data_IF_561651115514
#
_entry.id   IF_561651115514
#
_cell.length_a   1.000
_cell.length_b   1.000
_cell.length_c   1.000
_cell.angle_alpha   90.00
_cell.angle_beta   90.00
_cell.angle_gamma   90.00
#
_symmetry.space_group_name_H-M   'P 1'
#
loop_
_entity.id
_entity.type
_entity.pdbx_description
1 polymer ?
#
# COMPACT_ATOMS: atom_id res chain seq x y z
N UNK A 1 55.39 -31.95 -25.69
CA UNK A 1 55.49 -30.61 -24.83
C UNK A 1 54.17 -29.91 -25.78
N UNK A 2 53.05 -29.83 -25.29
CA UNK A 2 51.97 -28.88 -25.48
C UNK A 2 52.12 -27.40 -25.31
N UNK A 3 51.96 -26.60 -26.38
CA UNK A 3 52.02 -25.19 -26.10
C UNK A 3 50.72 -24.53 -25.95
N UNK A 4 50.56 -24.38 -24.51
CA UNK A 4 49.48 -23.54 -23.89
C UNK A 4 48.85 -22.34 -24.36
N UNK A 5 47.72 -22.00 -25.14
CA UNK A 5 47.24 -20.89 -26.00
C UNK A 5 47.06 -20.15 -24.35
N UNK A 6 47.42 -18.31 -24.52
CA UNK A 6 46.66 -17.94 -23.43
C UNK A 6 45.26 -17.19 -24.15
N UNK A 7 44.30 -17.22 -23.00
CA UNK A 7 42.99 -16.53 -22.67
C UNK A 7 43.31 -15.81 -23.60
N UNK A 8 42.15 -15.15 -24.27
CA UNK A 8 41.90 -13.34 -24.69
C UNK A 8 41.71 -12.55 -23.46
N UNK A 9 42.29 -11.75 -23.11
CA UNK A 9 42.02 -10.38 -21.76
C UNK A 9 40.89 -9.82 -22.80
N UNK A 10 39.58 -9.94 -21.40
CA UNK A 10 38.09 -9.50 -21.96
C UNK A 10 38.36 -7.83 -21.57
N UNK A 11 38.99 -6.87 -22.37
CA UNK A 11 39.16 -5.43 -22.20
C UNK A 11 37.53 -4.95 -21.87
N UNK A 12 37.89 -4.14 -20.76
CA UNK A 12 36.87 -3.49 -20.14
C UNK A 12 35.61 -2.52 -20.60
N UNK A 13 34.89 -3.46 -20.29
CA UNK A 13 33.54 -3.15 -20.62
C UNK A 13 33.50 -1.85 -19.45
N UNK A 14 32.55 -0.52 -19.93
CA UNK A 14 32.38 0.39 -19.35
C UNK A 14 31.59 0.27 -17.78
N UNK A 15 31.82 0.39 -16.78
CA UNK A 15 31.66 0.57 -15.72
C UNK A 15 30.48 0.90 -15.54
N UNK A 16 29.07 0.79 -15.07
CA UNK A 16 27.81 1.37 -15.02
C UNK A 16 27.86 1.97 -14.02
N UNK A 17 27.63 3.40 -14.66
CA UNK A 17 27.82 4.55 -13.69
C UNK A 17 26.97 4.52 -12.19
N UNK A 18 27.77 4.01 -11.54
CA UNK A 18 27.04 4.06 -9.85
C UNK A 18 26.07 4.76 -9.31
N UNK A 19 24.58 4.62 -9.39
CA UNK A 19 23.95 5.95 -9.00
C UNK A 19 24.70 6.14 -7.73
N UNK A 20 24.64 7.39 -7.60
CA UNK A 20 25.75 8.00 -6.52
C UNK A 20 24.45 7.81 -5.02
N UNK A 21 25.24 7.34 -3.86
CA UNK A 21 24.76 7.34 -2.54
C UNK A 21 23.34 8.91 -2.68
N UNK A 22 23.93 9.89 -2.78
CA UNK A 22 23.26 11.21 -2.51
C UNK A 22 22.50 11.18 -3.57
N UNK A 23 22.06 10.23 -4.71
CA UNK A 23 21.14 10.55 -5.54
C UNK A 23 19.71 9.41 -5.08
N UNK A 24 20.47 8.34 -4.69
CA UNK A 24 19.53 7.24 -3.67
C UNK A 24 18.95 8.12 -2.34
N UNK A 25 19.59 9.07 -1.72
CA UNK A 25 19.14 9.53 -1.00
C UNK A 25 18.42 10.76 -1.32
N UNK A 26 18.75 11.61 -1.87
CA UNK A 26 17.78 12.56 -2.91
C UNK A 26 16.08 11.41 -2.98
N UNK A 27 16.38 10.35 -3.95
CA UNK A 27 15.25 9.49 -4.29
C UNK A 27 14.63 8.99 -2.72
N UNK A 28 15.32 8.98 -1.72
CA UNK A 28 14.33 8.53 -0.68
C UNK A 28 13.48 9.79 -0.33
N UNK A 29 14.10 10.85 -0.22
CA UNK A 29 13.78 12.19 0.12
C UNK A 29 12.55 12.34 -0.61
N UNK A 30 12.83 12.02 -2.07
CA UNK A 30 11.69 12.43 -2.94
C UNK A 30 10.76 11.43 -3.14
N UNK A 31 11.01 10.36 -2.48
CA UNK A 31 10.61 8.90 -2.54
C UNK A 31 9.28 8.10 -2.40
N UNK A 32 8.65 9.46 -2.28
CA UNK A 32 7.33 8.46 -2.22
C UNK A 32 6.34 8.80 -3.17
N UNK A 33 7.02 9.04 -4.51
CA UNK A 33 6.81 9.48 -5.83
C UNK A 33 7.23 9.47 -7.49
N UNK A 34 8.98 8.44 -7.30
CA UNK A 34 9.38 8.59 -8.52
C UNK A 34 9.13 7.01 -8.61
N UNK A 35 8.13 7.24 -9.93
CA UNK A 35 7.32 6.13 -10.85
C UNK A 35 8.93 5.61 -11.78
N UNK A 36 9.42 4.52 -11.42
CA UNK A 36 9.62 3.67 -11.50
C UNK A 36 8.88 3.05 -13.14
N UNK A 37 9.33 2.62 -14.18
CA UNK A 37 8.35 2.59 -15.07
C UNK A 37 8.64 0.97 -14.60
N UNK A 38 7.27 0.05 -14.63
CA UNK A 38 7.47 -1.44 -14.52
C UNK A 38 7.60 -1.49 -13.33
N UNK A 39 7.57 -0.78 -11.98
CA UNK A 39 6.91 -0.73 -10.40
C UNK A 39 5.54 -1.09 -10.28
N UNK A 40 5.28 -2.50 -10.05
CA UNK A 40 3.49 -3.06 -9.69
C UNK A 40 2.92 -2.14 -8.79
N UNK A 41 1.93 -2.05 -9.52
CA UNK A 41 1.00 -1.13 -8.24
C UNK A 41 0.61 -1.78 -6.93
N UNK A 42 1.52 -1.67 -6.23
CA UNK A 42 1.43 -2.75 -4.90
C UNK A 42 0.97 -2.14 -3.85
N UNK A 43 0.74 -0.53 -4.07
CA UNK A 43 0.18 -0.12 -2.93
C UNK A 43 -0.70 1.55 -3.31
N UNK A 44 -1.86 1.43 -2.61
CA UNK A 44 -2.53 2.91 -3.22
C UNK A 44 -1.83 4.30 -2.72
N UNK A 45 -1.00 4.32 -2.09
CA UNK A 45 0.05 5.03 -1.89
C UNK A 45 1.09 5.05 -2.63
N UNK A 46 1.26 4.31 -3.49
CA UNK A 46 2.04 4.01 -4.78
C UNK A 46 1.98 4.26 -6.42
N UNK A 47 0.50 4.77 -6.28
CA UNK A 47 -0.11 4.49 -7.82
C UNK A 47 -0.11 6.41 -7.86
N UNK A 48 -0.27 7.17 -8.71
CA UNK A 48 -0.34 8.15 -8.85
C UNK A 48 -1.08 8.85 -7.79
N UNK A 49 -0.83 9.60 -6.61
CA UNK A 49 -1.96 9.89 -5.91
C UNK A 49 -0.79 11.34 -5.42
N UNK A 50 -1.69 11.93 -4.23
CA UNK A 50 -1.21 13.19 -3.66
C UNK A 50 0.46 13.12 -3.24
N UNK A 51 0.75 14.37 -3.71
CA UNK A 51 2.34 14.61 -3.97
C UNK A 51 2.39 14.62 -1.90
N UNK A 52 4.06 14.28 -1.83
CA UNK A 52 4.24 14.04 -0.19
C UNK A 52 4.03 15.50 0.71
N UNK A 53 3.70 16.86 0.05
CA UNK A 53 3.32 17.80 0.96
C UNK A 53 1.57 17.69 1.10
N UNK A 54 1.28 17.17 0.24
CA UNK A 54 -0.43 17.14 0.44
C UNK A 54 -0.49 15.85 1.54
N UNK A 55 0.20 14.64 1.57
CA UNK A 55 0.46 13.39 2.72
C UNK A 55 0.74 14.27 4.00
N UNK A 56 1.69 15.01 4.03
CA UNK A 56 1.84 15.47 5.16
C UNK A 56 0.78 16.34 5.71
N UNK A 57 0.24 17.48 5.35
CA UNK A 57 -0.69 18.00 5.20
C UNK A 57 -1.94 17.45 5.56
N UNK A 58 -2.27 16.17 5.00
CA UNK A 58 -3.48 15.13 5.34
C UNK A 58 -3.38 14.49 6.63
N UNK A 59 -1.69 14.01 7.39
CA UNK A 59 -1.49 14.01 8.52
C UNK A 59 -1.38 15.08 9.26
N UNK A 60 -1.46 15.93 9.42
CA UNK A 60 -1.74 17.26 10.33
C UNK A 60 -3.04 17.70 10.37
N UNK A 61 -3.84 17.35 9.15
CA UNK A 61 -5.39 17.97 9.63
C UNK A 61 -5.81 16.59 10.30
N UNK A 62 -5.21 15.25 10.33
CA UNK A 62 -6.12 14.01 11.28
C UNK A 62 -5.73 14.03 12.80
N UNK A 63 -5.05 15.17 12.78
CA UNK A 63 -4.58 15.29 14.21
C UNK A 63 -5.01 16.33 14.97
N UNK A 64 -5.69 16.87 13.94
CA UNK A 64 -6.63 18.92 14.97
C UNK A 64 -7.86 17.92 15.74
N UNK A 65 -7.56 18.91 16.72
CA UNK A 65 -8.71 18.57 17.56
C UNK A 65 -10.15 19.31 16.87
N UNK A 66 -10.23 19.79 16.72
CA UNK A 66 -11.57 20.48 15.47
C UNK A 66 -12.08 19.83 14.45
N UNK A 67 -11.39 18.78 14.11
CA UNK A 67 -11.32 17.69 12.73
C UNK A 67 -12.62 17.27 12.51
N UNK A 68 -13.24 17.64 11.18
CA UNK A 68 -14.21 17.43 10.58
C UNK A 68 -14.01 16.38 9.07
N UNK A 69 -14.33 15.75 8.97
CA UNK A 69 -14.75 14.58 7.54
C UNK A 69 -14.69 16.36 6.41
N UNK A 70 -13.85 15.72 5.18
CA UNK A 70 -13.72 16.93 4.43
C UNK A 70 -14.17 16.20 3.05
N UNK A 71 -14.48 14.76 3.07
CA UNK A 71 -14.59 14.35 1.60
C UNK A 71 -15.71 13.01 2.14
N UNK A 72 -15.97 12.23 2.61
CA UNK A 72 -16.42 11.26 3.23
C UNK A 72 -17.79 12.19 3.84
N UNK A 73 -19.11 11.30 3.83
CA UNK A 73 -20.55 11.81 4.26
C UNK A 73 -20.22 10.55 5.47
N UNK A 74 -20.90 11.01 6.58
CA UNK A 74 -21.51 10.35 7.87
C UNK A 74 -21.57 8.85 8.02
N UNK A 75 -22.16 8.32 7.04
CA UNK A 75 -22.44 7.12 6.41
C UNK A 75 -21.42 6.42 6.16
N UNK A 76 -20.99 6.88 5.07
CA UNK A 76 -18.95 6.40 4.42
C UNK A 76 -18.50 6.52 5.68
N UNK A 77 -18.33 7.85 6.16
CA UNK A 77 -17.08 7.82 7.65
C UNK A 77 -17.52 6.62 8.54
N UNK A 78 -18.81 6.23 9.16
CA UNK A 78 -18.83 5.35 10.11
C UNK A 78 -18.70 3.94 9.43
N UNK A 79 -18.83 3.75 8.31
CA UNK A 79 -18.60 2.38 7.48
C UNK A 79 -17.57 2.00 7.07
N UNK A 80 -16.44 3.15 6.82
CA UNK A 80 -14.73 2.83 7.31
C UNK A 80 -14.72 2.98 8.76
N UNK A 81 -14.67 3.50 9.51
CA UNK A 81 -14.61 3.64 10.95
C UNK A 81 -15.17 2.34 11.74
N UNK A 82 -16.05 1.12 11.17
CA UNK A 82 -16.73 -0.07 11.38
C UNK A 82 -15.28 -1.13 10.74
N UNK A 83 -14.69 -0.64 9.54
CA UNK A 83 -13.92 -1.48 8.66
C UNK A 83 -12.42 -1.66 9.34
N UNK A 84 -12.02 0.07 9.56
CA UNK A 84 -11.12 0.21 10.58
C UNK A 84 -10.77 -0.73 11.06
N UNK A 85 -11.29 -0.67 12.47
CA UNK A 85 -11.65 -1.67 13.75
C UNK A 85 -11.31 -3.53 13.57
N UNK A 86 -11.98 -3.57 12.54
CA UNK A 86 -12.07 -4.97 11.84
C UNK A 86 -10.76 -5.93 11.25
N UNK A 87 -10.45 -4.90 10.40
CA UNK A 87 -9.08 -5.05 9.55
C UNK A 87 -7.78 -5.05 9.93
N UNK A 88 -7.88 -3.80 11.18
CA UNK A 88 -6.59 -3.44 11.53
C UNK A 88 -7.01 -2.86 13.02
N UNK A 89 -6.82 -3.67 14.03
CA UNK A 89 -6.92 -3.45 15.80
C UNK A 89 -6.24 -2.06 15.76
N UNK A 90 -7.10 -1.40 16.47
CA UNK A 90 -6.19 -0.16 17.14
C UNK A 90 -5.76 1.44 15.95
N UNK A 91 -6.81 0.65 14.81
CA UNK A 91 -6.17 2.02 13.63
C UNK A 91 -7.06 3.32 13.88
N UNK A 92 -8.23 3.63 14.42
CA UNK A 92 -9.14 4.20 15.21
C UNK A 92 -8.58 4.97 16.04
N UNK A 93 -7.89 4.41 16.98
CA UNK A 93 -7.26 5.53 18.31
C UNK A 93 -5.92 5.80 17.31
N UNK A 94 -5.50 5.14 16.21
CA UNK A 94 -4.60 5.69 15.91
C UNK A 94 -4.83 6.81 14.41
N UNK A 95 -5.93 7.09 14.37
CA UNK A 95 -6.91 8.17 13.60
C UNK A 95 -6.85 8.00 12.64
N UNK A 96 -6.26 6.75 11.66
CA UNK A 96 -6.28 6.22 10.45
C UNK A 96 -7.42 6.51 9.41
N UNK A 97 -8.61 6.55 9.78
CA UNK A 97 -9.91 6.73 9.29
C UNK A 97 -10.15 8.47 8.82
N UNK A 98 -9.41 9.54 9.65
CA UNK A 98 -9.30 10.92 9.41
C UNK A 98 -8.08 10.94 8.63
N UNK A 99 -7.34 10.34 8.65
CA UNK A 99 -5.63 10.40 7.48
C UNK A 99 -6.27 9.94 5.99
N UNK A 100 -7.36 8.84 6.36
CA UNK A 100 -7.87 8.03 4.76
C UNK A 100 -8.83 9.54 4.09
N UNK A 101 -9.67 9.52 5.18
CA UNK A 101 -10.43 11.16 4.71
C UNK A 101 -10.05 12.33 4.18
N UNK A 102 -9.21 12.70 4.71
CA UNK A 102 -7.79 13.76 4.61
C UNK A 102 -7.43 13.68 3.57
N UNK A 103 -6.40 12.57 2.84
CA UNK A 103 -6.14 11.93 1.68
C UNK A 103 -6.85 12.24 0.87
N UNK A 104 -7.88 11.18 0.93
CA UNK A 104 -9.19 11.08 -0.18
C UNK A 104 -9.52 12.49 -0.86
N UNK A 105 -9.21 13.72 -0.14
CA UNK A 105 -10.24 14.78 -0.20
C UNK A 105 -8.80 15.82 -1.55
N UNK A 106 -7.76 15.21 -1.21
CA UNK A 106 -6.53 15.50 -2.37
C UNK A 106 -6.29 14.76 -3.63
N UNK A 107 -7.43 13.43 -3.25
CA UNK A 107 -6.38 12.38 -4.33
C UNK A 107 -7.23 12.41 -5.75
N UNK A 108 -6.58 11.51 -6.30
CA UNK A 108 -6.86 11.92 -7.79
C UNK A 108 -8.70 11.24 -7.91
N UNK A 109 -9.76 11.82 -8.89
CA UNK A 109 -10.96 10.92 -8.95
C UNK A 109 -11.24 9.73 -8.97
N UNK A 110 -10.18 8.87 -9.84
CA UNK A 110 -10.02 7.74 -9.95
C UNK A 110 -9.77 6.77 -8.76
N UNK A 111 -9.31 7.03 -7.75
CA UNK A 111 -9.18 6.53 -6.53
C UNK A 111 -10.07 7.03 -5.72
N UNK A 112 -10.93 8.31 -5.70
CA UNK A 112 -12.09 8.14 -5.16
C UNK A 112 -13.24 7.60 -5.30
N UNK A 113 -13.42 7.25 -6.54
CA UNK A 113 -14.15 6.19 -7.08
C UNK A 113 -14.07 4.97 -6.46
N UNK A 114 -12.77 4.67 -6.71
CA UNK A 114 -12.31 3.46 -6.12
C UNK A 114 -12.81 2.80 -5.03
N UNK A 115 -12.16 3.84 -4.08
CA UNK A 115 -12.30 4.07 -2.67
C UNK A 115 -13.64 3.16 -2.64
N UNK A 116 -15.15 4.72 -2.49
CA UNK A 116 -16.57 4.93 -2.53
C UNK A 116 -16.66 3.79 -3.29
N UNK A 117 -16.86 2.57 -4.59
CA UNK A 117 -17.03 1.70 -4.70
C UNK A 117 -16.95 0.46 -3.68
N UNK A 118 -15.96 0.64 -3.44
CA UNK A 118 -15.52 -0.54 -2.35
C UNK A 118 -16.08 -0.63 -0.62
N UNK A 119 -16.03 1.15 -0.43
CA UNK A 119 -17.36 0.91 0.53
C UNK A 119 -18.85 0.45 0.22
N UNK A 120 -19.23 0.92 -0.68
CA UNK A 120 -20.24 0.60 -1.36
C UNK A 120 -20.76 -1.03 -1.50
N UNK A 121 -19.58 -1.55 -2.36
CA UNK A 121 -20.16 -3.01 -2.15
C UNK A 121 -20.06 -3.87 -0.60
N UNK A 122 -19.11 -3.34 0.43
CA UNK A 122 -18.90 -3.95 1.60
C UNK A 122 -20.27 -4.18 1.94
N UNK A 123 -20.85 -2.75 2.15
CA UNK A 123 -21.89 -2.04 2.62
C UNK A 123 -23.56 -2.90 2.06
N UNK A 124 -23.57 -3.11 0.32
CA UNK A 124 -24.27 -4.06 -0.18
C UNK A 124 -24.45 -5.56 0.26
N UNK A 125 -23.19 -6.02 0.50
CA UNK A 125 -23.44 -7.18 0.90
C UNK A 125 -23.59 -7.38 2.34
N UNK A 126 -23.35 -6.44 3.06
CA UNK A 126 -24.30 -6.02 4.83
C UNK A 126 -25.64 -6.08 4.47
N UNK A 127 -26.21 -5.55 3.80
CA UNK A 127 -27.15 -5.41 3.50
C UNK A 127 -28.25 -6.78 3.04
N UNK A 128 -27.61 -7.26 2.08
CA UNK A 128 -28.03 -8.31 1.13
C UNK A 128 -28.23 -9.46 1.91
N UNK A 129 -27.33 -9.73 2.93
CA UNK A 129 -27.39 -10.87 3.54
C UNK A 129 -27.56 -10.80 5.25
N UNK A 130 -27.68 -9.85 5.78
CA UNK A 130 -28.31 -9.13 7.42
C UNK A 130 -29.58 -7.99 7.57
N UNK A 131 -29.71 -7.26 5.92
CA UNK A 131 -31.00 -6.63 5.92
C UNK A 131 -30.08 -5.27 6.50
N UNK A 132 -29.29 -5.24 7.23
CA UNK A 132 -28.60 -3.93 7.57
C UNK A 132 -27.45 -3.46 7.33
N UNK A 133 -27.17 -1.92 7.10
CA UNK A 133 -25.47 -1.77 6.57
C UNK A 133 -24.55 -2.29 7.42
N UNK A 134 -23.53 -2.23 6.65
CA UNK A 134 -22.09 -2.82 7.30
C UNK A 134 -21.41 -2.36 8.76
N UNK A 135 -21.50 -0.83 9.24
CA UNK A 135 -21.65 0.10 10.48
C UNK A 135 -22.92 -0.70 11.54
N UNK A 136 -23.95 -1.08 10.81
CA UNK A 136 -24.57 -2.00 12.22
C UNK A 136 -24.44 -2.90 12.41
N UNK A 137 -23.98 -4.05 11.83
CA UNK A 137 -23.69 -5.16 11.98
C UNK A 137 -23.06 -5.54 13.12
N UNK A 138 -23.35 -6.95 13.78
CA UNK A 138 -22.60 -6.99 14.76
C UNK A 138 -20.75 -7.90 14.36
N UNK A 139 -20.37 -7.83 15.49
CA UNK A 139 -18.46 -8.11 15.17
C UNK A 139 -18.50 -9.59 14.14
N UNK A 140 -19.49 -10.24 14.83
CA UNK A 140 -19.16 -11.55 14.35
C UNK A 140 -19.68 -11.45 12.36
N UNK A 141 -20.81 -10.53 12.47
CA UNK A 141 -21.67 -10.63 11.25
C UNK A 141 -20.38 -10.21 10.21
N UNK A 142 -19.94 -8.45 10.54
CA UNK A 142 -18.77 -7.86 9.83
C UNK A 142 -17.85 -9.28 9.37
N UNK A 143 -17.12 -9.84 10.50
CA UNK A 143 -16.15 -10.77 10.18
C UNK A 143 -16.53 -11.83 9.28
N UNK A 144 -17.77 -12.30 9.21
CA UNK A 144 -18.32 -13.34 8.14
C UNK A 144 -18.04 -12.30 6.97
N UNK A 145 -18.40 -11.30 6.38
CA UNK A 145 -18.68 -10.73 5.15
C UNK A 145 -16.84 -10.24 4.81
N UNK A 146 -16.35 -9.92 5.55
CA UNK A 146 -14.99 -9.62 5.34
C UNK A 146 -13.87 -10.98 4.87
N UNK A 147 -14.43 -12.17 5.90
CA UNK A 147 -13.66 -13.34 5.84
C UNK A 147 -14.09 -13.83 4.02
N UNK A 148 -15.41 -13.93 3.40
CA UNK A 148 -16.36 -14.25 2.68
C UNK A 148 -15.45 -13.27 1.18
N UNK A 149 -15.21 -12.23 1.68
CA UNK A 149 -14.84 -11.21 0.47
C UNK A 149 -13.18 -11.71 0.15
N UNK A 150 -12.44 -11.81 1.52
CA UNK A 150 -11.14 -12.62 1.52
C UNK A 150 -11.13 -13.44 0.94
N UNK A 151 -11.96 -14.30 0.96
CA UNK A 151 -12.05 -15.92 0.23
C UNK A 151 -12.29 -15.78 -1.09
N UNK A 152 -12.99 -14.58 -1.56
CA UNK A 152 -13.07 -14.47 -2.78
C UNK A 152 -11.59 -14.37 -3.96
N UNK A 153 -11.70 -15.11 -5.13
CA UNK A 153 -10.75 -14.89 -6.03
C UNK A 153 -11.01 -13.19 -6.88
N UNK A 154 -9.14 -13.37 -6.56
CA UNK A 154 -9.20 -11.86 -7.15
C UNK A 154 -9.96 -11.55 -9.20
N UNK A 155 -10.30 -10.54 -9.55
CA UNK A 155 -10.88 -10.43 -11.14
C UNK A 155 -9.65 -10.25 -11.95
N UNK A 156 -8.26 -10.25 -11.22
CA UNK A 156 -7.26 -10.14 -12.22
C UNK A 156 -6.21 -11.65 -11.63
N UNK A 157 -5.74 -12.37 -12.28
CA UNK A 157 -5.33 -13.58 -12.20
C UNK A 157 -3.39 -13.24 -11.87
N UNK A 158 -3.41 -13.56 -10.61
CA UNK A 158 -1.86 -13.08 -10.90
C UNK A 158 -1.18 -13.76 -11.75
N UNK A 159 -0.51 -13.44 -12.52
CA UNK A 159 0.40 -13.61 -13.76
C UNK A 159 1.37 -14.21 -12.91
N UNK A 160 1.68 -15.79 -12.53
CA UNK A 160 2.39 -16.87 -12.60
C UNK A 160 3.64 -16.60 -13.64
N UNK A 161 4.47 -16.26 -12.99
CA UNK A 161 5.70 -16.08 -14.01
C UNK A 161 6.34 -17.51 -14.02
N UNK A 162 6.28 -18.05 -15.04
CA UNK A 162 7.04 -19.61 -15.18
C UNK A 162 8.18 -19.01 -16.18
N UNK A 163 9.67 -18.97 -15.52
CA UNK A 163 10.63 -18.78 -16.60
C UNK A 163 10.57 -19.93 -17.65
N UNK A 164 11.04 -18.90 -18.82
CA UNK A 164 11.06 -19.62 -20.30
C UNK A 164 9.84 -19.72 -21.51
N UNK A 165 8.64 -19.11 -20.71
CA UNK A 165 7.76 -18.99 -21.32
C UNK A 165 7.06 -17.70 -22.09
N UNK A 166 7.86 -16.97 -23.28
CA UNK A 166 7.29 -16.45 -23.53
C UNK A 166 6.21 -16.63 -24.54
N UNK A 167 5.01 -16.36 -23.82
CA UNK A 167 3.54 -16.34 -24.85
C UNK A 167 3.49 -15.46 -24.67
N UNK A 168 3.20 -14.47 -26.08
CA UNK A 168 2.43 -13.51 -26.27
C UNK A 168 1.05 -13.47 -26.60
N UNK A 169 0.53 -13.56 -25.12
CA UNK A 169 -0.68 -13.94 -24.86
C UNK A 169 -1.51 -12.74 -25.71
N UNK A 170 -2.95 -12.82 -26.49
CA UNK A 170 -3.52 -11.57 -26.50
C UNK A 170 -3.71 -11.00 -25.39
N UNK A 171 -4.28 -9.61 -25.25
CA UNK A 171 -4.01 -8.96 -24.58
C UNK A 171 -5.78 -9.49 -23.83
N UNK A 172 -5.50 -9.49 -22.37
CA UNK A 172 -6.70 -9.83 -22.14
C UNK A 172 -7.58 -8.63 -21.48
N UNK A 173 -9.35 -9.17 -21.61
CA UNK A 173 -10.50 -8.74 -21.36
C UNK A 173 -10.12 -7.96 -20.33
N UNK A 174 -10.14 -6.51 -20.12
CA UNK A 174 -9.87 -5.54 -18.26
C UNK A 174 -11.20 -6.54 -17.25
N UNK A 175 -10.31 -6.90 -16.53
CA UNK A 175 -10.53 -7.78 -15.25
C UNK A 175 -11.52 -6.99 -14.97
N UNK A 176 -12.69 -8.00 -14.80
CA UNK A 176 -13.67 -7.68 -13.59
C UNK A 176 -13.59 -7.25 -12.46
N UNK A 177 -13.80 -5.90 -11.58
CA UNK A 177 -13.66 -5.69 -10.52
C UNK A 177 -14.28 -6.81 -9.66
N UNK A 178 -13.66 -7.84 -8.33
CA UNK A 178 -14.76 -8.65 -7.93
C UNK A 178 -14.73 -8.26 -5.98
N UNK A 179 -15.70 -8.78 -5.70
CA UNK A 179 -15.89 -8.20 -4.18
C UNK A 179 -14.64 -8.00 -3.55
N UNK A 180 -13.19 -9.48 -4.06
CA UNK A 180 -11.87 -9.43 -3.23
C UNK A 180 -11.38 -8.38 -4.08
N UNK A 181 -11.23 -7.73 -5.00
CA UNK A 181 -10.58 -6.80 -5.29
C UNK A 181 -11.24 -5.37 -4.32
N UNK A 182 -12.05 -5.34 -3.96
CA UNK A 182 -12.72 -4.24 -3.54
C UNK A 182 -12.14 -4.38 -2.12
N UNK A 183 -12.41 -5.10 -1.23
CA UNK A 183 -11.84 -5.73 -0.26
C UNK A 183 -10.37 -5.50 0.27
N UNK A 184 -9.54 -5.75 -1.03
CA UNK A 184 -7.99 -5.76 -0.99
C UNK A 184 -7.35 -4.31 -1.08
N UNK A 185 -8.85 -3.46 -1.83
CA UNK A 185 -8.20 -1.97 -2.28
C UNK A 185 -8.62 -1.52 -0.55
N UNK A 186 -9.67 -1.43 0.25
CA UNK A 186 -10.35 -1.07 1.39
C UNK A 186 -8.70 -1.68 2.32
N UNK A 187 -8.67 -2.70 2.25
CA UNK A 187 -7.06 -3.31 3.15
C UNK A 187 -5.97 -2.75 3.03
N UNK A 188 -5.72 -2.53 1.70
CA UNK A 188 -4.29 -1.61 1.73
C UNK A 188 -4.55 -0.28 2.41
N UNK A 189 -5.86 0.33 1.96
CA UNK A 189 -5.73 1.98 2.31
C UNK A 189 -5.92 1.50 4.29
N UNK A 190 -6.54 1.03 4.70
CA UNK A 190 -6.55 1.24 6.26
C UNK A 190 -5.15 0.63 6.78
N UNK A 191 -4.21 -0.48 6.70
CA UNK A 191 -2.90 -1.00 6.81
C UNK A 191 -1.94 0.17 6.35
N UNK A 192 -1.97 0.76 5.07
CA UNK A 192 -1.30 1.97 4.53
C UNK A 192 -1.47 3.09 5.52
N UNK A 193 -2.56 3.88 5.87
CA UNK A 193 -2.56 4.86 6.89
C UNK A 193 -2.50 4.31 8.06
N UNK A 194 -2.60 2.90 8.68
CA UNK A 194 -2.68 2.63 10.22
C UNK A 194 -0.53 2.50 10.26
N UNK A 195 -0.11 1.78 9.92
CA UNK A 195 1.65 1.71 9.64
C UNK A 195 2.46 2.69 9.15
N UNK A 196 1.42 3.88 8.75
CA UNK A 196 2.21 5.17 8.26
C UNK A 196 2.12 6.22 9.65
N UNK A 197 1.63 5.87 10.75
CA UNK A 197 0.98 6.31 11.80
C UNK A 197 2.29 5.85 13.16
N UNK A 198 2.12 6.74 14.07
CA UNK A 198 3.62 6.67 15.31
C UNK A 198 2.96 5.23 15.62
N UNK A 199 1.81 5.19 15.86
CA UNK A 199 1.35 3.94 16.76
C UNK A 199 1.78 2.52 15.64
N UNK A 200 1.38 2.25 14.52
CA UNK A 200 2.09 1.15 13.97
C UNK A 200 3.39 1.18 13.53
N UNK A 201 3.87 2.25 13.35
CA UNK A 201 5.42 2.23 13.02
C UNK A 201 6.20 2.19 14.34
N UNK A 202 5.84 1.84 15.56
CA UNK A 202 6.48 1.70 16.58
C UNK A 202 5.98 0.21 16.77
N UNK A 203 4.67 -0.85 16.09
CA UNK A 203 4.41 -1.71 16.27
C UNK A 203 5.63 -2.77 15.46
N UNK A 204 5.98 -2.07 14.67
CA UNK A 204 6.95 -2.60 13.54
C UNK A 204 8.09 -2.85 14.12
N UNK A 205 8.30 -1.92 15.27
CA UNK A 205 10.20 -1.83 15.82
C UNK A 205 10.50 -0.43 15.48
N UNK A 206 9.90 -0.11 15.19
CA UNK A 206 10.55 1.36 14.63
C UNK A 206 10.89 2.58 15.78
N UNK A 207 12.24 2.80 15.84
CA UNK A 207 12.55 3.21 17.33
C UNK A 207 12.28 4.63 17.01
N UNK A 208 12.02 5.49 16.05
CA UNK A 208 12.28 6.71 15.10
C UNK A 208 13.59 7.29 14.72
N UNK A 209 14.54 6.25 14.22
CA UNK A 209 15.97 6.54 14.22
C UNK A 209 15.76 6.21 12.32
N UNK A 210 16.07 7.01 11.84
CA UNK A 210 16.16 6.80 10.04
C UNK A 210 17.67 6.39 9.59
N UNK A 211 18.68 6.68 10.75
CA UNK A 211 19.68 5.56 10.53
C UNK A 211 20.08 5.19 11.59
N UNK A 212 21.07 3.99 11.33
CA UNK A 212 21.80 2.89 12.79
C UNK A 212 23.51 3.69 12.52
N UNK A 213 23.83 3.41 13.72
CA UNK A 213 25.08 3.98 13.63
C UNK A 213 25.87 2.54 13.08
N UNK A 214 25.23 1.57 13.47
CA UNK A 214 25.64 0.30 13.20
C UNK A 214 24.88 -1.04 12.89
N UNK A 215 24.34 -1.54 12.01
CA UNK A 215 23.69 -3.03 11.56
C UNK A 215 23.52 -4.02 12.90
N UNK A 216 22.67 -3.80 13.27
CA UNK A 216 22.88 -4.73 14.59
C UNK A 216 22.55 -6.12 14.72
N UNK A 217 22.29 -6.42 13.44
CA UNK A 217 22.98 -7.79 13.00
C UNK A 217 23.90 -8.28 11.96
N UNK A 218 24.80 -7.37 12.13
CA UNK A 218 26.14 -7.29 11.52
C UNK A 218 27.21 -8.07 12.59
N UNK A 219 27.25 -9.33 13.02
CA UNK A 219 28.14 -9.94 13.99
C UNK A 219 29.88 -9.95 13.21
N UNK A 220 29.90 -9.61 11.99
CA UNK A 220 31.73 -9.66 11.77
C UNK A 220 32.37 -8.81 12.07
N UNK A 221 33.52 -9.17 12.77
CA UNK A 221 34.66 -7.82 12.91
C UNK A 221 34.98 -7.18 11.38
N UNK A 222 34.91 -5.92 11.25
CA UNK A 222 35.73 -5.39 10.32
C UNK A 222 34.51 -4.40 9.49
N UNK A 223 33.51 -4.18 10.60
CA UNK A 223 32.51 -3.11 10.02
C UNK A 223 32.67 -2.18 8.66
N UNK A 224 31.51 -2.06 8.01
CA UNK A 224 31.45 -1.73 6.46
C UNK A 224 31.94 0.49 6.81
N UNK A 225 33.17 0.24 6.58
CA UNK A 225 34.01 1.46 6.26
C UNK A 225 33.28 2.33 5.13
#
# INVERSE_FOLDING_TARGET
MAKKRPLPVVNDAPEPSGIGRRQVLQGLLAGVGAAIPGATRAHPLSAPGPDAAAVQSAAEKAKAADWKPEFLDAHQLATLQALCERIVSGSLAARSDRFIDALLAVDTRENKQRFLSALGVMDADARQRFGKPFKALTEAQQNEILSAAAGGKPGREDWIWTPGTIVRQPEPAPPKTTTRDHFDNLKQWIAGAYYSSEAGMKELGSTGQMFFASFPDCDHEGGHS
#
